data_IF_222485676308
#
_entry.id   IF_222485676308
#
_cell.length_a   1.000
_cell.length_b   1.000
_cell.length_c   1.000
_cell.angle_alpha   90.00
_cell.angle_beta   90.00
_cell.angle_gamma   90.00
#
_symmetry.space_group_name_H-M   'P 1'
#
loop_
_entity.id
_entity.type
_entity.pdbx_description
1 polymer ?
#
# COMPACT_ATOMS: atom_id res chain seq x y z
N UNK A 1 -9.10 -42.71 -1.07
CA UNK A 1 -9.83 -41.22 -1.04
C UNK A 1 -8.81 -39.94 -1.72
N UNK A 2 -8.93 -39.73 -2.85
CA UNK A 2 -8.14 -38.65 -2.76
C UNK A 2 -8.58 -37.05 -2.02
N UNK A 3 -7.95 -36.72 -1.51
CA UNK A 3 -8.24 -35.31 -0.23
C UNK A 3 -8.10 -34.24 -1.93
N UNK A 4 -9.59 -33.55 -1.90
CA UNK A 4 -9.69 -32.49 -2.97
C UNK A 4 -9.17 -31.56 -2.37
N UNK A 5 -7.91 -31.39 -2.80
CA UNK A 5 -7.43 -29.89 -2.51
C UNK A 5 -8.48 -28.56 -2.58
N UNK A 6 -8.48 -28.21 -1.57
CA UNK A 6 -9.34 -27.22 -1.09
C UNK A 6 -9.25 -25.91 -1.49
N UNK A 7 -7.57 -25.44 -2.32
CA UNK A 7 -7.24 -24.84 -2.03
C UNK A 7 -6.96 -24.05 -3.64
N UNK A 8 -7.27 -24.92 -4.72
CA UNK A 8 -7.06 -24.58 -6.17
C UNK A 8 -8.33 -23.74 -6.29
N UNK A 9 -9.71 -23.91 -5.80
CA UNK A 9 -10.85 -23.22 -6.37
C UNK A 9 -10.95 -21.68 -5.51
N UNK A 10 -10.09 -21.28 -4.82
CA UNK A 10 -10.02 -19.90 -3.56
C UNK A 10 -9.51 -18.62 -5.25
N UNK A 11 -8.87 -18.67 -6.11
CA UNK A 11 -8.69 -17.58 -7.23
C UNK A 11 -9.48 -17.78 -7.46
N UNK A 12 -10.21 -18.77 -8.63
CA UNK A 12 -11.11 -18.47 -9.30
C UNK A 12 -12.65 -18.53 -8.45
N UNK A 13 -12.69 -18.13 -7.24
CA UNK A 13 -14.02 -18.74 -6.14
C UNK A 13 -14.21 -17.23 -5.83
N UNK A 14 -15.26 -17.21 -4.66
CA UNK A 14 -15.93 -15.68 -4.56
C UNK A 14 -14.73 -14.94 -3.52
N UNK A 15 -13.66 -15.03 -3.41
CA UNK A 15 -12.57 -14.31 -3.05
C UNK A 15 -12.31 -13.39 -4.01
N UNK A 16 -11.99 -13.87 -5.45
CA UNK A 16 -11.63 -12.88 -6.10
C UNK A 16 -12.65 -12.50 -6.86
N UNK A 17 -13.76 -12.69 -6.96
CA UNK A 17 -14.98 -12.33 -7.20
C UNK A 17 -15.65 -11.32 -6.46
N UNK A 18 -15.65 -11.19 -4.95
CA UNK A 18 -15.91 -10.51 -3.98
C UNK A 18 -14.95 -9.02 -3.89
N UNK A 19 -13.43 -9.15 -4.40
CA UNK A 19 -11.94 -8.76 -4.30
C UNK A 19 -12.48 -7.25 -5.79
N UNK A 20 -13.20 -7.84 -6.98
CA UNK A 20 -13.24 -7.26 -7.93
C UNK A 20 -14.20 -6.81 -7.66
N UNK A 21 -15.48 -6.83 -7.04
CA UNK A 21 -16.80 -6.10 -6.68
C UNK A 21 -16.33 -4.62 -6.46
N UNK A 22 -15.60 -4.98 -4.92
CA UNK A 22 -15.13 -3.53 -4.68
C UNK A 22 -14.71 -2.33 -5.36
N UNK A 23 -14.26 -2.59 -6.59
CA UNK A 23 -13.57 -1.80 -7.59
C UNK A 23 -15.02 -1.54 -8.54
N UNK A 24 -16.33 -1.46 -8.42
CA UNK A 24 -17.22 -1.56 -9.67
C UNK A 24 -17.54 -0.23 -9.18
N UNK A 25 -17.93 0.01 -7.88
CA UNK A 25 -18.21 1.16 -7.61
C UNK A 25 -17.52 2.29 -7.49
N UNK A 26 -18.10 3.40 -8.14
CA UNK A 26 -16.81 4.68 -8.68
C UNK A 26 -16.52 5.11 -7.46
N UNK A 27 -14.90 5.17 -7.50
CA UNK A 27 -14.40 7.18 -6.62
C UNK A 27 -15.31 8.07 -6.56
N UNK A 28 -15.76 9.01 -6.15
CA UNK A 28 -16.20 9.87 -6.02
C UNK A 28 -14.98 11.54 -5.53
N UNK A 29 -14.48 11.67 -6.39
CA UNK A 29 -13.15 12.44 -5.87
C UNK A 29 -12.12 12.02 -5.14
N UNK A 30 -12.26 11.93 -4.03
CA UNK A 30 -11.01 11.15 -2.83
C UNK A 30 -12.07 10.39 -1.95
N UNK A 31 -13.00 10.14 -1.93
CA UNK A 31 -14.55 8.99 -1.22
C UNK A 31 -14.70 7.85 -2.10
N UNK A 32 -13.77 6.69 -1.91
CA UNK A 32 -14.19 5.34 -2.31
C UNK A 32 -15.36 5.38 -1.39
N UNK A 33 -16.25 5.05 -2.12
CA UNK A 33 -18.05 4.39 -1.39
C UNK A 33 -17.67 2.87 -1.17
N UNK A 34 -16.90 2.60 -1.75
CA UNK A 34 -15.91 1.06 -0.66
C UNK A 34 -14.91 0.99 -1.07
N UNK A 35 -14.32 0.93 0.07
CA UNK A 35 -12.63 0.92 0.12
C UNK A 35 -12.16 0.04 -0.57
N UNK A 36 -11.18 0.43 -1.76
CA UNK A 36 -10.50 -0.09 -2.83
C UNK A 36 -9.52 -0.97 -1.86
N UNK A 37 -9.31 -0.85 -0.37
CA UNK A 37 -8.95 -1.53 0.64
C UNK A 37 -8.91 -3.00 0.51
N UNK A 38 -10.18 -3.16 0.53
CA UNK A 38 -10.89 -4.39 0.95
C UNK A 38 -11.19 -5.68 -0.30
N UNK A 39 -10.80 -4.46 -1.75
CA UNK A 39 -10.86 -5.57 -2.88
C UNK A 39 -9.47 -6.04 -3.23
N UNK A 40 -8.24 -4.76 -2.85
CA UNK A 40 -6.90 -5.69 -2.97
C UNK A 40 -6.73 -6.15 -1.58
N UNK A 41 -7.18 -6.62 -0.84
CA UNK A 41 -7.35 -7.45 0.46
C UNK A 41 -7.34 -9.15 -0.06
N UNK A 42 -8.79 -9.03 -1.02
CA UNK A 42 -9.27 -10.33 -1.17
C UNK A 42 -8.57 -10.44 -2.28
N UNK A 43 -8.38 -10.35 -2.91
CA UNK A 43 -7.58 -10.19 -4.49
C UNK A 43 -6.25 -10.86 -3.93
N UNK A 44 -5.29 -10.29 -2.99
CA UNK A 44 -4.36 -10.63 -2.59
C UNK A 44 -4.67 -12.19 -1.86
N UNK A 45 -5.61 -12.45 -1.31
CA UNK A 45 -5.77 -13.91 -0.27
C UNK A 45 -5.94 -14.99 -1.50
N UNK A 46 -6.78 -14.58 -2.95
CA UNK A 46 -7.33 -14.94 -3.84
C UNK A 46 -6.14 -15.45 -4.86
N UNK A 47 -5.30 -14.77 -4.70
CA UNK A 47 -3.80 -14.38 -5.67
C UNK A 47 -2.59 -15.26 -4.83
N UNK A 48 -2.87 -15.52 -3.56
CA UNK A 48 -1.74 -15.89 -3.04
C UNK A 48 -1.36 -17.58 -3.34
N UNK A 49 -2.34 -18.52 -3.61
CA UNK A 49 -2.12 -19.86 -4.24
C UNK A 49 -1.19 -19.96 -5.13
N UNK A 50 -1.67 -18.90 -6.29
CA UNK A 50 -0.90 -18.79 -7.70
C UNK A 50 0.59 -18.42 -7.47
N UNK A 51 1.01 -17.93 -6.99
CA UNK A 51 2.24 -17.02 -6.77
C UNK A 51 3.23 -18.13 -7.06
N UNK A 52 2.88 -19.59 -6.78
CA UNK A 52 4.04 -21.01 -6.83
C UNK A 52 3.69 -21.03 -8.17
N UNK A 53 2.91 -20.91 -9.52
CA UNK A 53 2.90 -21.24 -10.44
C UNK A 53 3.75 -20.98 -11.85
N UNK A 54 4.25 -19.33 -11.35
CA UNK A 54 5.04 -18.61 -12.79
C UNK A 54 5.37 -17.50 -11.38
N UNK A 55 6.89 -17.26 -11.89
CA UNK A 55 7.00 -15.65 -11.30
C UNK A 55 6.17 -14.44 -11.72
N UNK A 56 5.77 -13.88 -12.71
CA UNK A 56 4.74 -13.41 -12.79
C UNK A 56 4.00 -13.40 -11.77
N UNK A 57 3.41 -14.05 -11.44
CA UNK A 57 2.50 -14.63 -10.38
C UNK A 57 2.48 -14.12 -9.12
N UNK A 58 4.07 -14.59 -8.79
CA UNK A 58 4.88 -14.68 -7.86
C UNK A 58 5.00 -12.80 -7.16
N UNK A 59 4.78 -11.94 -8.58
CA UNK A 59 5.13 -10.73 -8.41
C UNK A 59 3.73 -9.41 -8.25
N UNK A 60 2.52 -10.53 -8.79
CA UNK A 60 1.23 -9.89 -8.91
C UNK A 60 1.44 -9.78 -7.46
N UNK A 61 1.35 -10.97 -6.78
CA UNK A 61 1.23 -10.71 -4.99
C UNK A 61 1.37 -9.68 -4.52
N UNK A 62 2.95 -9.20 -4.88
CA UNK A 62 3.70 -8.10 -4.42
C UNK A 62 3.01 -6.54 -4.54
N UNK A 63 2.68 -6.63 -6.03
CA UNK A 63 1.85 -5.79 -6.24
C UNK A 63 0.27 -5.88 -5.87
N UNK A 64 0.12 -6.49 -5.64
CA UNK A 64 -1.75 -6.65 -4.96
C UNK A 64 -1.40 -5.99 -3.57
N UNK A 65 0.01 -6.05 -2.55
CA UNK A 65 -0.09 -5.76 -1.28
C UNK A 65 0.47 -3.84 -1.75
N UNK A 66 1.46 -3.66 -2.17
CA UNK A 66 1.88 -2.29 -2.67
C UNK A 66 0.42 -1.31 -3.19
N UNK A 67 -0.31 -2.02 -3.85
CA UNK A 67 -1.96 -1.37 -4.10
C UNK A 67 -2.75 -1.26 -3.37
N UNK A 68 -2.64 -1.97 -2.49
CA UNK A 68 -3.04 -2.33 -0.74
C UNK A 68 -2.63 -1.56 0.14
N UNK A 69 -1.36 -0.90 0.04
CA UNK A 69 -0.66 0.21 0.67
C UNK A 69 -1.06 1.37 0.65
N UNK A 70 -1.17 1.59 -0.94
CA UNK A 70 -1.49 2.95 -1.71
C UNK A 70 -2.91 3.15 -1.35
N UNK A 71 -3.68 2.05 -1.48
CA UNK A 71 -5.30 2.60 -0.77
C UNK A 71 -5.36 2.82 0.50
N UNK A 72 -4.83 2.34 1.60
CA UNK A 72 -4.35 2.50 2.69
C UNK A 72 -4.08 4.52 3.21
N UNK A 73 -2.78 4.80 1.98
CA UNK A 73 -2.60 5.92 2.73
C UNK A 73 -3.93 6.65 1.51
N UNK A 74 -4.32 6.42 0.79
CA UNK A 74 -5.51 7.07 -0.07
C UNK A 74 -6.70 7.54 1.06
N UNK A 75 -7.06 6.14 1.69
CA UNK A 75 -8.20 6.08 2.82
C UNK A 75 -8.00 7.64 3.92
N UNK A 76 -6.59 7.08 4.27
CA UNK A 76 -6.40 8.20 5.45
C UNK A 76 -6.36 9.78 5.11
N UNK A 77 -6.09 9.33 4.00
CA UNK A 77 -5.70 11.32 3.45
C UNK A 77 -7.14 11.95 3.18
N UNK A 78 -8.38 10.67 2.71
CA UNK A 78 -9.82 11.06 2.53
C UNK A 78 -10.20 11.30 3.87
N UNK A 79 -9.74 10.36 4.90
CA UNK A 79 -10.32 10.97 6.38
C UNK A 79 -9.85 12.70 7.05
N UNK A 80 -8.69 12.17 6.83
CA UNK A 80 -7.85 13.35 7.33
C UNK A 80 -8.30 14.70 6.82
N UNK A 81 -8.66 14.91 5.30
CA UNK A 81 -9.21 15.99 4.42
C UNK A 81 -10.40 16.50 4.15
N UNK A 82 -11.57 15.38 5.07
CA UNK A 82 -12.77 15.53 5.04
C UNK A 82 -13.59 16.83 4.70
N UNK A 83 -13.22 17.53 6.52
CA UNK A 83 -13.53 18.95 6.45
C UNK A 83 -13.38 20.00 5.05
N UNK A 84 -12.20 19.31 4.51
CA UNK A 84 -11.58 20.47 3.29
C UNK A 84 -12.40 19.91 2.38
N UNK A 85 -13.19 18.85 1.95
CA UNK A 85 -13.21 18.67 0.56
C UNK A 85 -14.72 19.05 1.01
N UNK A 86 -15.57 19.64 1.80
CA UNK A 86 -16.72 20.09 2.17
C UNK A 86 -16.25 22.01 1.87
N UNK A 87 -15.44 21.81 2.74
CA UNK A 87 -14.85 23.58 2.40
C UNK A 87 -14.72 24.57 1.08
N UNK A 88 -15.55 25.44 0.83
CA UNK A 88 -15.27 26.18 -0.38
C UNK A 88 -13.91 27.39 -0.64
N UNK A 89 -13.21 26.94 0.45
CA UNK A 89 -12.06 28.01 0.47
C UNK A 89 -11.15 27.51 -0.46
N UNK A 90 -10.38 28.35 -1.87
CA UNK A 90 -9.49 28.18 -2.88
C UNK A 90 -8.21 27.56 -2.66
N UNK A 91 -7.66 28.20 -1.49
CA UNK A 91 -6.34 28.09 -0.62
C UNK A 91 -5.77 26.74 -0.14
N UNK A 92 -7.33 25.95 0.17
CA UNK A 92 -6.74 25.09 0.88
C UNK A 92 -7.06 23.60 0.14
N UNK A 93 -7.32 24.00 -0.84
CA UNK A 93 -8.36 22.87 -1.91
C UNK A 93 -7.02 22.39 -2.95
N UNK A 94 -6.00 23.64 -3.61
CA UNK A 94 -4.87 23.60 -4.33
C UNK A 94 -4.03 22.19 -3.69
N UNK A 95 -3.31 22.27 -2.49
CA UNK A 95 -2.65 21.32 -2.03
C UNK A 95 -2.86 19.84 -1.74
N UNK A 96 -4.40 19.94 -1.83
CA UNK A 96 -5.29 18.76 -0.89
C UNK A 96 -5.39 17.99 -2.84
N UNK A 97 -5.49 18.89 -3.85
CA UNK A 97 -6.31 18.19 -5.23
C UNK A 97 -4.48 17.72 -6.11
N UNK A 98 -3.60 18.85 -5.27
CA UNK A 98 -2.16 18.30 -6.04
C UNK A 98 -1.32 16.70 -5.27
N UNK A 99 -1.86 16.86 -4.11
CA UNK A 99 -1.25 14.95 -2.95
C UNK A 99 -2.23 14.10 -3.64
N UNK A 100 -4.01 14.13 -4.38
CA UNK A 100 -4.39 13.01 -4.41
C UNK A 100 -4.51 13.04 -6.22
N UNK A 101 -3.93 14.46 -7.16
CA UNK A 101 -3.33 13.71 -8.57
C UNK A 101 -2.43 12.78 -8.61
N UNK A 102 -1.34 13.27 -7.47
CA UNK A 102 -0.18 12.51 -7.31
C UNK A 102 -0.18 11.02 -6.65
N UNK A 103 -1.09 11.01 -6.15
CA UNK A 103 -1.54 9.40 -5.31
C UNK A 103 -1.94 8.48 -6.23
N UNK A 104 -3.02 9.32 -7.72
CA UNK A 104 -3.85 8.67 -8.88
C UNK A 104 -2.70 8.46 -9.78
N UNK A 105 -1.57 9.41 -10.01
CA UNK A 105 -0.47 9.24 -10.88
C UNK A 105 0.01 8.04 -10.78
N UNK A 106 0.67 7.85 -9.37
CA UNK A 106 1.24 6.30 -8.48
C UNK A 106 0.16 5.22 -8.43
N UNK A 107 -1.01 5.34 -8.42
CA UNK A 107 -2.32 4.31 -8.47
C UNK A 107 -1.91 3.64 -9.93
N UNK A 108 -2.13 4.71 -10.68
CA UNK A 108 -2.06 4.31 -12.38
C UNK A 108 -0.82 3.49 -12.91
N UNK A 109 0.06 4.19 -12.37
CA UNK A 109 1.49 3.52 -13.05
C UNK A 109 1.39 1.98 -12.53
N UNK A 110 1.06 1.73 -11.24
CA UNK A 110 1.06 0.64 -10.29
C UNK A 110 -0.36 -0.16 -11.19
N UNK A 111 -0.83 -0.18 -11.33
CA UNK A 111 -2.10 -0.44 -11.93
C UNK A 111 -2.17 -1.15 -13.06
N UNK A 112 -1.18 -0.46 -13.92
CA UNK A 112 -1.02 -0.72 -15.36
C UNK A 112 0.35 -2.43 -14.94
N UNK A 113 1.57 -1.70 -14.21
CA UNK A 113 2.32 -3.23 -13.90
C UNK A 113 0.92 -4.44 -12.94
N UNK A 114 -0.01 -4.03 -12.60
CA UNK A 114 -0.46 -4.83 -11.67
C UNK A 114 -1.18 -5.80 -13.06
N UNK A 115 -1.66 -4.97 -13.41
CA UNK A 115 -2.49 -5.98 -14.79
C UNK A 115 -2.08 -6.64 -15.87
N UNK A 116 -0.67 -6.28 -16.43
CA UNK A 116 0.52 -6.40 -16.90
C UNK A 116 0.56 -7.87 -16.60
N UNK A 117 1.15 -7.81 -15.20
CA UNK A 117 1.52 -9.31 -14.49
C UNK A 117 0.49 -10.36 -14.14
N UNK A 118 -1.00 -10.04 -13.91
CA UNK A 118 -2.31 -10.54 -13.46
C UNK A 118 -2.52 -11.69 -15.14
N UNK A 119 -3.15 -10.13 -16.15
CA UNK A 119 -3.13 -10.98 -17.19
C UNK A 119 -2.05 -11.65 -17.80
N UNK A 120 -1.21 -11.69 -17.85
CA UNK A 120 0.55 -12.36 -18.89
C UNK A 120 0.24 -13.53 -17.92
N UNK A 121 0.25 -13.05 -16.38
CA UNK A 121 0.83 -14.73 -15.64
C UNK A 121 -0.36 -15.23 -16.01
N UNK A 122 -1.66 -14.89 -16.28
CA UNK A 122 -2.51 -15.80 -16.58
C UNK A 122 -2.49 -16.42 -17.58
N UNK A 123 -2.52 -15.61 -19.19
CA UNK A 123 -2.20 -16.54 -20.46
C UNK A 123 -1.01 -17.11 -20.45
N UNK A 124 0.01 -17.35 -19.56
CA UNK A 124 0.80 -17.51 -19.77
C UNK A 124 0.65 -19.51 -19.10
N UNK A 125 0.00 -19.28 -18.26
CA UNK A 125 -0.66 -20.42 -17.78
C UNK A 125 -1.60 -21.11 -18.12
N UNK A 126 -2.64 -20.38 -18.83
CA UNK A 126 -3.57 -20.89 -19.37
C UNK A 126 -3.14 -21.66 -21.20
N UNK A 127 -2.35 -20.56 -21.94
CA UNK A 127 -1.52 -21.03 -23.06
C UNK A 127 -1.36 -22.54 -22.85
N UNK A 128 -0.49 -22.62 -21.82
CA UNK A 128 0.48 -24.12 -21.85
C UNK A 128 -0.34 -25.39 -21.26
N UNK A 129 -1.97 -24.84 -20.49
CA UNK A 129 -2.40 -25.92 -20.04
C UNK A 129 -4.07 -25.77 -20.33
N UNK A 130 -4.27 -24.89 -20.68
CA UNK A 130 -6.07 -24.86 -21.16
C UNK A 130 -6.91 -25.31 -22.85
N UNK A 131 -7.65 -24.95 -22.69
CA UNK A 131 -8.79 -25.00 -23.99
C UNK A 131 -8.19 -23.85 -24.73
N UNK A 132 -9.06 -23.85 -26.18
CA UNK A 132 -8.89 -22.53 -26.71
C UNK A 132 -10.08 -21.37 -26.60
N UNK A 133 -11.38 -22.06 -25.81
CA UNK A 133 -12.09 -20.94 -25.31
C UNK A 133 -11.63 -20.34 -23.65
N UNK A 134 -10.88 -20.91 -22.68
CA UNK A 134 -10.39 -20.44 -21.98
C UNK A 134 -9.22 -19.14 -21.99
N UNK A 135 -8.62 -19.64 -23.33
CA UNK A 135 -7.11 -18.66 -23.31
C UNK A 135 -7.71 -17.73 -24.38
N UNK A 136 -9.20 -17.85 -25.14
CA UNK A 136 -9.88 -16.69 -25.50
C UNK A 136 -10.16 -15.63 -24.74
N UNK A 137 -11.01 -16.36 -23.36
CA UNK A 137 -11.97 -15.57 -22.51
C UNK A 137 -10.60 -14.91 -21.51
N UNK A 138 -9.68 -15.67 -21.56
CA UNK A 138 -8.47 -14.81 -20.47
C UNK A 138 -8.41 -13.46 -21.60
N UNK A 139 -8.34 -13.46 -22.95
CA UNK A 139 -7.41 -12.66 -23.66
C UNK A 139 -8.57 -11.26 -23.43
N UNK A 140 -9.71 -11.75 -23.93
CA UNK A 140 -10.79 -10.52 -24.01
C UNK A 140 -11.11 -10.28 -22.84
N UNK A 141 -10.71 -10.70 -21.22
CA UNK A 141 -10.82 -9.93 -20.13
C UNK A 141 -9.56 -9.02 -19.69
N UNK A 142 -8.44 -9.26 -20.72
CA UNK A 142 -7.07 -8.68 -20.46
C UNK A 142 -7.53 -7.17 -21.08
N UNK A 143 -7.91 -7.15 -22.41
CA UNK A 143 -8.29 -5.88 -22.97
C UNK A 143 -9.27 -5.08 -21.78
N UNK A 144 -9.99 -5.67 -21.69
CA UNK A 144 -11.59 -4.88 -20.56
C UNK A 144 -10.70 -4.79 -19.20
N UNK A 145 -10.17 -5.27 -19.04
CA UNK A 145 -9.50 -5.23 -17.48
C UNK A 145 -8.39 -4.17 -17.67
N UNK A 146 -7.45 -3.53 -18.63
CA UNK A 146 -6.91 -2.94 -18.99
C UNK A 146 -7.76 -1.24 -18.96
N UNK A 147 -8.55 -1.55 -20.02
CA UNK A 147 -9.68 -0.32 -20.37
C UNK A 147 -10.25 0.24 -18.90
N UNK A 148 -10.72 -0.49 -18.32
CA UNK A 148 -11.46 -0.58 -17.01
C UNK A 148 -10.77 0.56 -16.10
N UNK A 149 -9.47 -0.13 -15.15
CA UNK A 149 -8.70 0.39 -14.61
C UNK A 149 -8.07 1.46 -14.76
N UNK A 150 -7.60 1.73 -16.12
CA UNK A 150 -6.92 3.06 -16.44
C UNK A 150 -8.28 4.23 -16.52
N UNK A 151 -9.61 3.54 -17.53
CA UNK A 151 -9.93 4.98 -17.42
C UNK A 151 -10.99 4.79 -16.31
N UNK A 152 -10.88 4.30 -15.33
CA UNK A 152 -11.26 4.24 -13.73
C UNK A 152 -10.97 5.57 -13.08
N UNK A 153 -9.41 5.28 -13.65
CA UNK A 153 -8.47 6.42 -12.40
C UNK A 153 -8.52 7.94 -12.90
N UNK A 154 -8.85 7.49 -14.62
CA UNK A 154 -8.25 8.45 -15.33
C UNK A 154 -9.74 9.82 -15.29
N UNK A 155 -11.32 9.21 -14.96
CA UNK A 155 -12.80 9.76 -15.00
C UNK A 155 -12.47 9.79 -13.11
N UNK A 156 -11.81 9.32 -12.12
CA UNK A 156 -11.54 10.02 -11.20
C UNK A 156 -10.93 11.28 -11.05
N UNK A 157 -9.56 11.50 -11.36
CA UNK A 157 -9.26 12.82 -11.31
C UNK A 157 -9.29 13.51 -12.07
N UNK A 158 -10.49 13.80 -13.40
CA UNK A 158 -10.65 14.51 -14.33
C UNK A 158 -11.44 15.92 -14.39
N UNK A 159 -12.57 15.33 -12.97
CA UNK A 159 -13.05 16.62 -12.25
C UNK A 159 -12.00 17.73 -11.62
N UNK A 160 -11.31 17.13 -10.83
CA UNK A 160 -10.02 17.25 -9.66
C UNK A 160 -9.28 18.55 -10.75
N UNK A 161 -8.34 17.05 -12.10
CA UNK A 161 -7.68 18.33 -12.88
C UNK A 161 -8.32 19.53 -13.66
N UNK A 162 -9.51 19.56 -13.99
CA UNK A 162 -10.15 20.58 -14.71
C UNK A 162 -10.43 21.60 -13.39
N UNK A 163 -10.42 21.43 -12.27
CA UNK A 163 -10.44 22.53 -10.91
C UNK A 163 -9.23 22.63 -10.80
N UNK A 164 -8.08 21.81 -11.16
CA UNK A 164 -6.76 22.55 -10.71
C UNK A 164 -6.33 23.75 -11.95
N UNK A 165 -6.83 23.20 -13.34
CA UNK A 165 -6.06 23.44 -14.24
C UNK A 165 -6.67 25.28 -14.23
N UNK A 166 -7.81 25.43 -13.41
CA UNK A 166 -8.25 26.69 -13.92
C UNK A 166 -7.50 27.62 -12.93
N UNK A 167 -7.67 27.70 -11.73
CA UNK A 167 -6.81 27.80 -10.31
C UNK A 167 -5.73 28.31 -10.94
N UNK A 168 -4.94 27.84 -11.52
CA UNK A 168 -3.41 28.40 -12.25
C UNK A 168 -3.91 29.40 -12.91
N UNK A 169 -4.94 29.53 -14.20
CA UNK A 169 -4.96 30.22 -15.47
C UNK A 169 -5.37 31.63 -14.85
N UNK A 170 -5.53 31.53 -13.33
CA UNK A 170 -6.65 33.19 -13.54
C UNK A 170 -5.91 34.06 -12.41
N UNK A 171 -4.79 34.76 -12.14
CA UNK A 171 -4.25 35.21 -11.10
C UNK A 171 -5.68 36.64 -10.82
N UNK A 172 -6.91 37.31 -11.47
CA UNK A 172 -7.59 38.20 -11.45
C UNK A 172 -8.79 38.32 -10.94
N UNK A 173 -9.15 39.93 -10.63
CA UNK A 173 -10.14 40.16 -9.53
C UNK A 173 -11.46 39.83 -10.05
N UNK A 174 -11.76 39.80 -11.79
CA UNK A 174 -13.57 40.21 -12.14
C UNK A 174 -13.76 38.76 -12.06
N UNK A 175 -13.43 37.53 -11.51
CA UNK A 175 -13.74 36.16 -11.84
C UNK A 175 -14.74 35.37 -10.93
N UNK A 176 -15.28 36.13 -10.00
CA UNK A 176 -15.72 35.55 -8.54
C UNK A 176 -17.20 34.72 -9.17
N UNK A 177 -17.74 35.50 -9.99
CA UNK A 177 -19.24 34.43 -11.01
C UNK A 177 -18.85 33.46 -11.65
N UNK A 178 -17.73 33.49 -12.55
CA UNK A 178 -17.22 32.30 -13.55
C UNK A 178 -16.74 31.19 -12.54
N UNK A 179 -15.90 31.50 -11.54
CA UNK A 179 -15.24 30.20 -10.18
C UNK A 179 -16.79 30.04 -9.81
N UNK A 180 -17.54 30.59 -9.28
CA UNK A 180 -19.13 29.69 -9.00
C UNK A 180 -19.68 28.89 -9.98
N UNK A 181 -19.51 29.63 -10.98
CA UNK A 181 -20.28 28.74 -12.15
C UNK A 181 -19.48 26.90 -12.45
N UNK A 182 -18.21 27.71 -11.91
CA UNK A 182 -17.12 25.99 -12.49
C UNK A 182 -16.96 25.06 -11.35
N UNK A 183 -17.50 26.18 -10.38
CA UNK A 183 -17.80 24.73 -8.83
C UNK A 183 -18.68 24.30 -9.04
N UNK A 184 -19.62 24.59 -9.95
CA UNK A 184 -21.26 24.67 -9.73
C UNK A 184 -21.37 22.96 -11.17
N UNK A 185 -20.26 23.15 -11.96
CA UNK A 185 -19.82 21.96 -12.95
C UNK A 185 -19.12 20.85 -12.39
N UNK A 186 -18.45 21.10 -10.90
CA UNK A 186 -17.66 20.25 -10.97
C UNK A 186 -18.59 18.47 -10.10
N UNK A 187 -19.48 18.83 -9.73
CA UNK A 187 -20.44 17.74 -9.03
C UNK A 187 -21.26 17.53 -9.99
N UNK A 188 -21.62 18.42 -11.23
CA UNK A 188 -22.32 17.14 -12.04
C UNK A 188 -21.11 16.45 -12.67
N UNK A 189 -20.17 16.78 -13.30
CA UNK A 189 -18.94 16.13 -13.61
C UNK A 189 -18.47 14.92 -12.81
N UNK A 190 -18.17 15.08 -11.68
CA UNK A 190 -18.19 14.23 -10.79
C UNK A 190 -19.14 12.76 -11.15
N UNK A 191 -20.17 13.15 -11.21
CA UNK A 191 -21.53 12.04 -11.13
C UNK A 191 -21.75 11.66 -12.38
N UNK A 192 -21.40 12.52 -13.78
CA UNK A 192 -21.64 11.70 -14.77
C UNK A 192 -19.80 10.93 -14.91
N UNK A 193 -18.63 11.21 -14.44
CA UNK A 193 -17.52 10.24 -14.42
C UNK A 193 -17.89 9.16 -13.53
N UNK A 194 -18.88 9.62 -12.39
CA UNK A 194 -18.87 8.32 -11.72
C UNK A 194 -19.75 7.17 -12.33
N UNK A 195 -21.20 7.51 -12.74
CA UNK A 195 -22.36 7.04 -14.19
C UNK A 195 -21.27 6.02 -14.69
N UNK A 196 -20.24 6.45 -15.67
CA UNK A 196 -19.32 6.27 -16.54
C UNK A 196 -18.48 5.02 -16.20
N UNK A 197 -17.74 5.21 -14.86
CA UNK A 197 -17.12 4.27 -14.37
C UNK A 197 -17.57 3.21 -13.66
N UNK A 198 -19.05 3.66 -13.39
CA UNK A 198 -20.15 2.02 -12.94
C UNK A 198 -20.45 1.57 -13.66
N UNK A 199 -20.95 1.80 -14.99
CA UNK A 199 -21.25 1.10 -15.86
C UNK A 199 -19.96 0.25 -16.80
N UNK A 200 -18.61 0.94 -16.69
CA UNK A 200 -17.60 -0.05 -17.51
C UNK A 200 -17.39 -1.13 -15.97
N UNK A 201 -17.30 -0.87 -14.93
CA UNK A 201 -17.20 -1.78 -13.99
C UNK A 201 -18.13 -3.05 -13.57
N UNK A 202 -19.44 -2.30 -14.09
CA UNK A 202 -20.36 -3.70 -14.28
C UNK A 202 -20.03 -4.77 -15.02
N UNK A 203 -19.80 -3.88 -16.71
CA UNK A 203 -19.34 -4.71 -17.70
C UNK A 203 -17.83 -5.36 -17.37
N UNK A 204 -16.80 -4.85 -16.44
CA UNK A 204 -15.65 -5.70 -16.62
C UNK A 204 -15.58 -7.07 -15.33
N UNK A 205 -16.57 -6.60 -14.16
CA UNK A 205 -17.23 -7.76 -13.92
C UNK A 205 -17.65 -8.53 -13.84
N UNK A 206 -18.54 -8.66 -15.06
CA UNK A 206 -19.16 -9.66 -15.62
C UNK A 206 -18.43 -10.38 -16.67
N UNK A 207 -17.37 -10.06 -17.56
CA UNK A 207 -16.75 -10.44 -18.51
C UNK A 207 -15.57 -11.07 -17.38
N UNK A 208 -15.09 -10.71 -16.56
CA UNK A 208 -13.93 -11.29 -15.56
C UNK A 208 -14.58 -12.66 -14.29
N UNK A 209 -16.04 -12.44 -14.18
CA UNK A 209 -17.30 -13.58 -14.24
C UNK A 209 -16.97 -14.64 -14.36
N UNK A 210 -16.95 -14.39 -16.15
CA UNK A 210 -17.08 -15.44 -17.51
C UNK A 210 -15.75 -15.96 -17.27
N UNK A 211 -14.61 -14.92 -17.54
CA UNK A 211 -13.71 -15.67 -17.44
C UNK A 211 -13.07 -16.80 -16.53
N UNK A 212 -13.49 -15.98 -15.24
CA UNK A 212 -12.81 -17.22 -14.33
C UNK A 212 -14.04 -18.31 -14.57
N UNK A 213 -15.59 -18.36 -14.61
CA UNK A 213 -16.44 -19.47 -14.83
C UNK A 213 -15.91 -20.39 -16.36
N UNK A 214 -15.45 -19.92 -17.11
CA UNK A 214 -14.32 -20.54 -18.54
C UNK A 214 -13.25 -21.42 -17.58
N UNK A 215 -12.54 -20.58 -17.16
CA UNK A 215 -11.22 -21.52 -16.62
C UNK A 215 -11.73 -22.45 -15.48
N UNK A 216 -12.79 -22.59 -14.46
CA UNK A 216 -13.68 -23.23 -13.62
C UNK A 216 -13.74 -24.97 -14.17
N UNK A 217 -14.58 -24.22 -15.52
CA UNK A 217 -15.10 -25.29 -16.60
C UNK A 217 -14.10 -26.65 -17.00
N UNK A 218 -12.82 -25.61 -17.24
CA UNK A 218 -11.78 -26.60 -18.24
C UNK A 218 -11.19 -27.31 -17.29
N UNK A 219 -11.44 -28.81 -17.64
CA UNK A 219 -11.04 -29.78 -16.72
C UNK A 219 -9.40 -29.83 -17.13
N UNK A 220 -8.95 -29.92 -18.24
CA UNK A 220 -8.02 -29.81 -18.47
C UNK A 220 -6.81 -28.85 -17.82
N UNK A 221 -7.08 -27.45 -17.87
CA UNK A 221 -6.39 -26.85 -17.10
C UNK A 221 -6.53 -27.09 -15.37
N UNK A 222 -7.79 -27.50 -14.90
CA UNK A 222 -7.75 -27.59 -13.83
C UNK A 222 -7.03 -29.42 -13.24
N UNK A 223 -7.05 -30.28 -13.95
CA UNK A 223 -5.97 -31.25 -14.05
C UNK A 223 -4.64 -31.05 -13.90
N UNK A 224 -4.10 -30.09 -14.80
CA UNK A 224 -2.34 -30.03 -14.85
C UNK A 224 -2.57 -29.12 -13.72
N UNK A 225 -3.03 -28.10 -13.20
CA UNK A 225 -2.53 -27.68 -12.11
C UNK A 225 -2.53 -28.09 -10.78
N UNK A 226 -3.36 -28.79 -10.54
CA UNK A 226 -3.56 -30.13 -9.44
C UNK A 226 -2.46 -31.22 -9.82
N UNK A 227 -1.58 -31.34 -10.99
CA UNK A 227 -0.91 -32.37 -11.06
C UNK A 227 0.56 -31.63 -10.44
N UNK A 228 0.88 -30.44 -11.48
CA UNK A 228 1.78 -29.85 -10.59
C UNK A 228 1.80 -29.66 -9.42
N UNK A 229 0.69 -29.01 -8.60
CA UNK A 229 0.66 -29.00 -7.06
C UNK A 229 1.26 -30.04 -6.18
N UNK A 230 0.76 -31.42 -7.00
CA UNK A 230 0.31 -32.60 -5.92
C UNK A 230 2.65 -33.19 -6.21
N UNK A 231 2.86 -32.99 -7.61
CA UNK A 231 4.03 -33.56 -8.22
C UNK A 231 5.26 -33.05 -7.64
N UNK A 232 5.21 -31.56 -8.03
CA UNK A 232 6.15 -30.87 -7.66
C UNK A 232 6.18 -30.23 -5.93
N UNK A 233 7.50 -31.14 -5.85
CA UNK A 233 8.01 -30.88 -4.24
C UNK A 233 8.31 -29.39 -4.19
N UNK A 234 7.24 -28.21 -4.50
CA UNK A 234 7.54 -26.83 -4.93
C UNK A 234 7.81 -26.31 -3.41
N UNK A 235 6.87 -26.90 -2.87
CA UNK A 235 6.90 -26.33 -1.27
C UNK A 235 8.38 -26.05 -0.48
N UNK A 236 9.34 -27.46 -0.55
CA UNK A 236 10.49 -27.07 -0.01
C UNK A 236 11.85 -26.87 -0.92
N UNK A 237 11.42 -26.56 -2.30
CA UNK A 237 12.51 -25.93 -3.05
C UNK A 237 13.43 -25.02 -2.61
N UNK A 238 14.47 -24.95 -2.62
CA UNK A 238 15.66 -24.13 -2.95
C UNK A 238 14.78 -22.37 -3.32
N UNK A 239 14.40 -22.59 -4.33
CA UNK A 239 13.36 -21.22 -5.24
C UNK A 239 12.61 -20.74 -4.07
N UNK A 240 11.44 -21.63 -3.76
CA UNK A 240 10.67 -21.32 -2.74
C UNK A 240 10.93 -20.25 -1.39
N UNK A 241 12.22 -21.26 -1.12
CA UNK A 241 12.70 -19.94 -0.11
C UNK A 241 13.41 -18.63 -0.20
N UNK A 242 13.71 -18.85 -1.08
CA UNK A 242 14.11 -17.67 -2.09
C UNK A 242 13.19 -16.99 -2.34
N UNK A 243 11.86 -17.08 -2.82
CA UNK A 243 10.30 -16.18 -2.96
C UNK A 243 10.18 -15.84 -1.32
N UNK A 244 10.65 -16.63 -0.80
CA UNK A 244 9.59 -16.22 0.67
C UNK A 244 10.95 -14.96 1.23
N UNK A 245 11.94 -15.10 1.16
CA UNK A 245 12.79 -14.21 1.81
C UNK A 245 11.99 -12.65 0.92
N UNK A 246 12.29 -12.89 -0.50
CA UNK A 246 11.92 -11.39 -1.42
C UNK A 246 10.46 -11.29 -0.92
N UNK A 247 9.60 -12.01 -0.79
CA UNK A 247 8.74 -10.90 -0.53
C UNK A 247 8.43 -10.73 0.78
N UNK A 248 8.98 -11.37 1.63
CA UNK A 248 8.98 -11.02 2.78
C UNK A 248 9.75 -9.65 3.62
N UNK A 249 10.66 -9.67 2.72
CA UNK A 249 11.56 -7.89 2.12
C UNK A 249 11.03 -6.90 1.96
N UNK A 250 10.33 -7.21 0.90
CA UNK A 250 9.62 -6.49 0.32
C UNK A 250 8.30 -5.92 0.92
N UNK A 251 7.44 -6.59 1.76
CA UNK A 251 6.44 -6.26 3.02
C UNK A 251 7.27 -5.60 3.93
N UNK A 252 8.34 -5.85 4.32
CA UNK A 252 9.25 -4.69 5.48
C UNK A 252 9.26 -3.62 4.47
N UNK A 253 9.86 -3.70 3.64
CA UNK A 253 9.97 -2.68 2.61
C UNK A 253 8.87 -1.57 3.03
N UNK A 254 7.90 -2.13 2.09
CA UNK A 254 6.62 -0.83 2.25
C UNK A 254 6.09 -0.76 3.43
N UNK A 255 6.60 -1.55 4.76
CA UNK A 255 6.39 -0.90 6.08
C UNK A 255 7.02 0.39 6.56
N UNK A 256 8.36 0.17 6.21
CA UNK A 256 9.08 1.06 6.16
C UNK A 256 9.10 2.48 5.69
N UNK A 257 8.25 2.85 4.40
CA UNK A 257 7.59 3.35 3.81
C UNK A 257 6.54 4.67 4.46
N UNK A 258 5.71 3.77 5.25
CA UNK A 258 5.18 4.59 6.70
C UNK A 258 5.39 5.33 7.28
N UNK A 259 6.72 4.89 7.87
CA UNK A 259 7.90 5.50 8.83
C UNK A 259 8.13 7.12 7.77
N UNK A 260 7.33 7.66 6.36
CA UNK A 260 7.66 8.34 6.21
C UNK A 260 6.36 9.57 6.85
N UNK A 261 6.52 10.22 7.16
CA UNK A 261 5.53 11.65 7.59
C UNK A 261 5.31 12.36 6.74
N UNK A 262 4.37 12.33 5.56
CA UNK A 262 3.51 12.99 4.90
C UNK A 262 2.85 13.91 5.95
N UNK A 263 2.62 15.08 5.77
CA UNK A 263 2.12 16.14 6.66
C UNK A 263 1.25 17.18 5.54
N UNK A 264 0.24 17.25 5.60
CA UNK A 264 -0.69 18.48 4.46
C UNK A 264 -1.03 18.90 5.83
N UNK A 265 -0.54 20.90 5.85
CA UNK A 265 -1.54 21.67 6.66
C UNK A 265 -1.63 20.81 7.98
N UNK A 266 -0.82 20.44 8.63
CA UNK A 266 -0.53 19.98 9.74
C UNK A 266 -1.38 18.96 10.58
N UNK A 267 -1.45 18.01 9.32
CA UNK A 267 -2.50 16.90 9.63
C UNK A 267 -1.67 15.82 8.99
N UNK A 268 -1.24 14.84 9.53
CA UNK A 268 -0.02 13.91 9.33
C UNK A 268 -1.22 12.41 8.65
N UNK A 269 -0.82 12.18 7.19
CA UNK A 269 -1.26 11.28 6.30
C UNK A 269 -0.87 10.47 6.54
N UNK A 270 -0.09 9.53 6.98
CA UNK A 270 0.60 8.63 6.74
C UNK A 270 0.26 7.99 8.01
N UNK A 271 -0.74 6.58 8.06
CA UNK A 271 -1.03 5.79 9.47
C UNK A 271 0.34 5.13 9.70
N UNK A 272 1.30 5.38 10.63
CA UNK A 272 2.85 4.95 11.06
C UNK A 272 1.88 3.52 11.57
N UNK A 273 1.18 3.15 12.03
CA UNK A 273 0.77 1.93 12.33
C UNK A 273 0.60 0.84 11.59
N UNK A 274 0.64 1.53 10.28
CA UNK A 274 0.36 -0.19 8.99
C UNK A 274 1.77 -0.26 8.55
N UNK A 275 2.84 0.26 9.28
CA UNK A 275 4.23 -0.22 9.27
C UNK A 275 4.32 -1.78 9.91
N UNK A 276 3.38 -1.14 11.56
CA UNK A 276 3.65 -2.44 12.12
C UNK A 276 2.44 -3.93 11.20
N UNK A 277 2.21 -3.29 11.03
CA UNK A 277 1.09 -4.14 10.15
C UNK A 277 2.15 -4.80 9.14
N UNK A 278 2.73 -4.63 8.42
CA UNK A 278 3.62 -4.78 6.93
C UNK A 278 4.37 -5.51 7.53
N UNK A 279 5.06 -5.21 8.37
CA UNK A 279 6.27 -5.86 8.75
C UNK A 279 6.08 -6.95 9.53
N UNK A 280 4.95 -7.68 10.40
CA UNK A 280 4.31 -8.21 10.94
C UNK A 280 3.93 -9.53 9.63
N UNK A 281 3.34 -8.97 8.51
CA UNK A 281 3.26 -10.08 7.54
C UNK A 281 4.16 -10.04 6.51
N UNK A 282 5.16 -9.46 6.54
CA UNK A 282 6.69 -9.81 6.04
C UNK A 282 7.65 -10.72 6.61
N UNK A 283 7.60 -10.65 8.15
CA UNK A 283 7.96 -11.32 8.95
C UNK A 283 7.11 -12.52 9.18
N UNK A 284 5.92 -12.98 8.93
CA UNK A 284 4.74 -14.26 8.40
C UNK A 284 5.12 -14.92 7.47
N UNK A 285 5.91 -13.87 5.97
CA UNK A 285 5.77 -14.80 5.32
C UNK A 285 7.34 -15.23 4.72
N UNK A 286 7.82 -14.94 5.28
CA UNK A 286 9.36 -15.74 5.55
C UNK A 286 9.22 -16.92 6.74
N UNK A 287 8.10 -17.07 7.03
CA UNK A 287 8.05 -18.52 8.00
C UNK A 287 8.42 -19.58 7.07
N UNK A 288 9.19 -20.27 7.87
CA UNK A 288 9.89 -21.88 7.41
C UNK A 288 10.92 -21.41 6.66
N UNK A 289 11.76 -20.04 6.37
CA UNK A 289 13.07 -19.78 6.33
C UNK A 289 13.61 -19.51 7.58
N UNK A 290 13.02 -18.74 8.23
CA UNK A 290 13.60 -18.30 10.15
C UNK A 290 12.51 -17.88 10.79
N UNK A 291 13.00 -18.21 11.89
CA UNK A 291 11.63 -18.00 13.01
C UNK A 291 12.24 -16.22 13.75
N UNK A 292 10.90 -15.64 12.87
CA UNK A 292 10.90 -14.51 13.32
C UNK A 292 9.67 -14.16 14.70
N UNK A 293 9.65 -14.65 15.66
CA UNK A 293 9.03 -14.85 16.86
C UNK A 293 9.63 -13.28 17.38
N UNK A 294 10.54 -12.95 17.71
CA UNK A 294 10.79 -11.61 18.42
C UNK A 294 9.78 -10.19 17.24
N UNK A 295 10.31 -10.39 16.23
CA UNK A 295 10.02 -9.39 15.40
C UNK A 295 8.35 -9.34 15.07
N UNK A 296 7.82 -10.87 15.24
CA UNK A 296 6.03 -10.65 15.12
C UNK A 296 5.47 -9.85 16.22
N UNK A 297 5.82 -10.62 18.01
CA UNK A 297 5.56 -10.11 18.72
C UNK A 297 5.99 -7.95 19.01
N UNK A 298 7.16 -7.69 19.08
CA UNK A 298 7.43 -6.54 18.53
C UNK A 298 6.50 -5.87 17.94
N UNK A 299 6.13 -6.67 16.70
CA UNK A 299 4.98 -5.55 15.54
C UNK A 299 3.83 -5.38 16.05
N UNK A 300 3.39 -7.01 16.94
CA UNK A 300 2.10 -7.10 17.90
C UNK A 300 2.07 -5.70 19.03
N UNK A 301 3.06 -5.93 19.61
CA UNK A 301 2.88 -4.64 20.76
C UNK A 301 2.98 -3.58 20.17
N UNK A 302 3.81 -3.12 18.56
CA UNK A 302 3.77 -1.72 18.50
C UNK A 302 2.63 -1.16 17.94
N UNK A 303 1.47 -2.29 17.34
CA UNK A 303 0.50 -1.59 16.34
C UNK A 303 -0.54 -0.91 17.59
N UNK A 304 -0.96 -1.15 18.26
CA UNK A 304 -1.78 -0.34 19.36
C UNK A 304 -1.36 0.42 19.48
N UNK A 305 0.13 0.90 20.13
CA UNK A 305 0.41 2.09 21.08
C UNK A 305 0.40 2.82 19.24
N UNK A 306 1.29 2.43 18.53
CA UNK A 306 1.29 3.50 17.04
C UNK A 306 -0.24 3.80 16.60
N UNK A 307 -1.27 2.91 16.86
CA UNK A 307 -2.43 3.60 16.50
C UNK A 307 -3.11 4.21 17.63
N UNK A 308 -2.75 4.07 18.37
CA UNK A 308 -3.19 5.25 19.63
C UNK A 308 -3.01 6.37 19.56
N UNK A 309 -1.24 6.79 19.09
CA UNK A 309 -0.73 7.71 18.92
C UNK A 309 -1.02 8.60 17.86
N UNK A 310 -1.01 7.75 16.41
CA UNK A 310 -1.47 8.36 15.06
C UNK A 310 -3.24 9.16 15.56
N UNK A 311 -4.20 8.41 16.17
CA UNK A 311 -5.25 9.00 16.65
C UNK A 311 -5.36 10.31 16.82
N UNK A 312 -4.46 10.07 18.31
CA UNK A 312 -4.64 10.95 18.85
C UNK A 312 -3.64 12.41 18.51
N UNK A 313 -2.74 12.39 17.46
CA UNK A 313 -2.10 13.07 16.94
C UNK A 313 -3.10 14.10 15.93
N UNK A 314 -4.36 12.85 15.28
CA UNK A 314 -4.92 13.44 13.95
C UNK A 314 -5.91 14.23 15.16
N UNK A 315 -6.35 14.20 16.23
CA UNK A 315 -7.69 14.44 17.17
C UNK A 315 -7.27 15.99 17.29
N UNK A 316 -5.78 16.44 18.04
CA UNK A 316 -4.69 17.48 18.26
C UNK A 316 -4.19 18.08 17.23
N UNK A 317 -4.58 17.59 15.82
CA UNK A 317 -4.45 18.44 14.47
C UNK A 317 -5.08 19.33 14.31
N UNK A 318 -6.27 18.82 14.85
CA UNK A 318 -7.94 19.85 14.70
C UNK A 318 -7.25 21.15 15.29
N UNK A 319 -7.12 20.93 16.57
CA UNK A 319 -6.61 22.20 17.44
C UNK A 319 -5.49 23.44 16.74
N UNK A 320 -5.08 23.12 15.75
CA UNK A 320 -3.82 24.01 15.38
C UNK A 320 -4.24 24.67 14.24
N UNK A 321 -5.60 24.78 13.78
CA UNK A 321 -5.91 25.45 12.83
C UNK A 321 -6.80 26.68 12.91
N UNK A 322 -6.57 27.06 13.65
CA UNK A 322 -7.46 29.02 14.07
C UNK A 322 -6.01 29.73 14.83
N UNK A 323 -4.87 29.16 14.69
CA UNK A 323 -3.76 30.00 14.83
C UNK A 323 -2.58 30.42 14.12
N UNK A 324 -1.98 31.09 14.03
CA UNK A 324 -0.97 32.00 13.17
C UNK A 324 0.38 31.37 12.68
N UNK A 325 0.49 30.52 14.03
CA UNK A 325 1.90 29.59 14.11
C UNK A 325 1.53 28.50 15.31
N UNK A 326 2.15 27.52 14.85
CA UNK A 326 2.63 26.19 15.64
C UNK A 326 3.14 26.40 17.22
N UNK A 327 3.65 27.68 17.43
CA UNK A 327 4.41 27.82 18.44
C UNK A 327 2.89 28.32 18.93
N UNK A 328 2.21 29.71 18.91
CA UNK A 328 1.20 30.09 19.40
C UNK A 328 0.18 29.05 19.44
N UNK A 329 -0.34 28.03 19.15
CA UNK A 329 -1.02 27.39 19.25
C UNK A 329 -0.90 26.27 20.45
N UNK A 330 0.48 25.67 20.26
CA UNK A 330 1.02 24.89 21.47
C UNK A 330 1.27 25.66 22.75
N UNK A 331 1.31 26.85 23.00
CA UNK A 331 0.95 27.68 23.98
C UNK A 331 -0.31 27.73 24.51
N UNK A 332 -1.27 27.82 24.03
CA UNK A 332 -2.57 27.87 24.14
C UNK A 332 -3.39 26.29 24.49
N UNK A 333 -2.64 25.09 24.44
CA UNK A 333 -2.60 23.98 24.94
C UNK A 333 -2.82 23.73 26.15
N UNK A 334 -3.86 23.17 26.60
CA UNK A 334 -3.84 22.85 28.43
C UNK A 334 -2.93 21.74 28.68
N UNK A 335 -2.44 22.04 29.49
CA UNK A 335 -1.37 21.46 30.43
C UNK A 335 -1.39 19.61 30.02
N UNK A 336 -2.75 19.47 30.46
CA UNK A 336 -3.07 17.95 30.18
C UNK A 336 -2.99 17.64 28.82
N UNK A 337 -3.06 18.82 28.08
CA UNK A 337 -3.00 18.50 26.34
C UNK A 337 -1.35 17.83 26.27
N UNK A 338 -0.47 19.23 26.27
CA UNK A 338 0.89 19.07 26.77
C UNK A 338 1.90 17.45 27.09
N UNK A 339 1.37 17.30 28.22
CA UNK A 339 1.60 16.12 28.82
C UNK A 339 1.04 14.50 27.86
N UNK A 340 -0.12 14.61 27.22
CA UNK A 340 -0.62 13.65 26.31
C UNK A 340 0.63 13.66 25.23
N UNK A 341 0.90 14.85 24.94
CA UNK A 341 2.10 14.76 23.52
C UNK A 341 2.90 14.30 24.06
N UNK A 342 4.04 14.29 24.94
CA UNK A 342 4.94 13.97 25.38
C UNK A 342 4.96 12.12 25.89
N UNK A 343 4.03 11.92 26.41
CA UNK A 343 3.61 10.33 26.79
C UNK A 343 3.50 9.43 25.36
N UNK A 344 2.29 10.33 24.42
CA UNK A 344 2.56 9.25 23.23
C UNK A 344 3.27 9.31 22.62
N UNK A 345 4.43 10.15 22.59
CA UNK A 345 5.66 10.94 22.22
C UNK A 345 6.52 9.77 22.11
N UNK A 346 6.73 9.27 23.61
CA UNK A 346 7.44 8.08 24.44
C UNK A 346 7.12 7.26 24.23
N UNK A 347 5.69 6.94 24.30
CA UNK A 347 5.37 5.89 23.72
C UNK A 347 5.56 5.00 22.51
N UNK A 348 5.17 6.22 21.68
CA UNK A 348 5.82 5.64 20.19
C UNK A 348 6.93 5.69 19.98
N UNK A 349 7.71 6.57 20.39
CA UNK A 349 9.54 6.39 19.98
C UNK A 349 9.39 5.05 20.45
N UNK A 350 9.58 4.57 21.90
CA UNK A 350 9.61 3.48 22.39
C UNK A 350 9.25 1.97 21.74
N UNK A 351 7.49 2.08 21.14
CA UNK A 351 7.67 1.22 19.92
C UNK A 351 8.26 0.97 19.01
N UNK A 352 8.54 2.29 18.30
CA UNK A 352 9.59 2.30 17.02
C UNK A 352 11.15 1.74 17.26
N UNK A 353 11.85 1.96 18.68
CA UNK A 353 13.24 1.77 19.04
C UNK A 353 13.28 -0.06 18.88
N UNK A 354 11.61 -0.41 19.52
CA UNK A 354 12.15 -1.52 19.82
C UNK A 354 11.32 -2.86 18.71
N UNK A 355 10.62 -1.94 17.70
CA UNK A 355 10.35 -2.89 16.48
C UNK A 355 11.93 -2.80 15.62
N UNK A 356 11.90 -1.78 15.67
CA UNK A 356 13.73 -1.35 14.59
C UNK A 356 14.42 -2.40 15.13
N UNK A 357 14.94 -2.61 16.17
CA UNK A 357 15.91 -3.19 17.31
C UNK A 357 15.38 -4.65 17.00
N UNK A 358 14.48 -4.96 16.99
CA UNK A 358 14.20 -6.90 16.76
C UNK A 358 14.05 -6.83 14.88
N UNK A 359 13.72 -5.71 14.22
CA UNK A 359 13.70 -5.95 12.74
C UNK A 359 15.24 -6.35 12.21
N UNK A 360 15.94 -5.52 12.86
CA UNK A 360 17.27 -5.76 11.78
C UNK A 360 18.06 -6.97 13.37
N UNK A 361 17.90 -7.30 13.92
CA UNK A 361 18.35 -7.87 14.33
C UNK A 361 17.82 -9.52 14.24
N UNK A 362 16.80 -9.56 13.93
CA UNK A 362 15.82 -11.12 12.96
C UNK A 362 16.68 -11.21 11.60
N UNK A 363 16.47 -10.33 10.94
CA UNK A 363 17.16 -10.38 9.60
C UNK A 363 18.89 -10.20 9.27
N UNK A 364 19.47 -9.95 10.88
CA UNK A 364 21.02 -9.99 10.94
C UNK A 364 21.09 -11.44 10.87
N UNK A 365 20.58 -12.02 12.30
CA UNK A 365 20.24 -13.48 12.16
C UNK A 365 20.16 -14.67 11.35
N UNK A 366 18.82 -14.09 10.02
CA UNK A 366 18.19 -15.16 9.32
C UNK A 366 19.51 -14.62 8.02
N UNK A 367 20.18 -13.27 7.96
CA UNK A 367 21.21 -13.85 7.03
C UNK A 367 22.63 -14.97 7.48
N UNK A 368 22.57 -14.44 8.56
CA UNK A 368 23.45 -15.73 9.01
C UNK A 368 23.28 -16.84 8.56
N UNK A 369 22.44 -17.37 9.03
CA UNK A 369 21.80 -18.81 8.80
C UNK A 369 21.58 -18.97 7.22
N UNK A 370 21.46 -18.24 6.79
CA UNK A 370 21.04 -18.74 4.97
C UNK A 370 22.24 -18.56 4.12
N UNK A 371 23.15 -17.74 4.48
CA UNK A 371 24.30 -17.09 4.05
C UNK A 371 25.58 -17.97 4.82
N UNK A 372 25.75 -17.98 5.65
CA UNK A 372 26.89 -18.58 6.34
C UNK A 372 27.80 -17.45 6.77
N UNK A 373 27.50 -16.14 6.12
CA UNK A 373 28.14 -14.95 6.52
C UNK A 373 27.68 -13.85 7.75
N UNK A 374 28.48 -13.65 8.53
CA UNK A 374 28.33 -12.24 9.35
C UNK A 374 28.51 -11.22 9.12
N UNK A 375 27.04 -10.66 8.29
CA UNK A 375 26.82 -9.56 7.70
C UNK A 375 26.26 -8.45 9.01
N UNK A 376 26.66 -8.64 10.55
CA UNK A 376 26.48 -7.80 11.53
C UNK A 376 26.94 -6.46 11.19
N UNK A 377 28.36 -5.69 10.66
CA UNK A 377 28.55 -4.79 10.49
C UNK A 377 27.62 -4.03 9.08
N UNK A 378 26.86 -4.51 8.57
CA UNK A 378 26.10 -3.84 7.32
C UNK A 378 24.70 -3.38 8.21
N UNK A 379 24.69 -3.51 9.26
CA UNK A 379 23.18 -3.47 9.85
C UNK A 379 23.52 -2.06 10.54
N UNK A 380 24.67 -1.89 11.10
CA UNK A 380 25.05 -0.68 11.99
C UNK A 380 24.97 0.19 11.48
N UNK A 381 24.87 0.95 9.99
CA UNK A 381 24.65 2.51 9.70
C UNK A 381 22.98 2.51 9.41
N UNK A 382 22.27 1.60 9.14
CA UNK A 382 21.14 1.35 9.26
C UNK A 382 20.22 1.61 10.24
N UNK A 383 21.05 0.90 11.34
CA UNK A 383 20.01 1.08 12.55
C UNK A 383 20.28 2.25 13.59
N UNK A 384 21.62 2.83 13.33
CA UNK A 384 21.80 4.31 13.94
C UNK A 384 21.14 4.88 12.92
N UNK A 385 20.79 5.42 11.70
CA UNK A 385 20.05 5.96 11.01
C UNK A 385 18.61 6.21 11.79
N UNK A 386 18.09 5.03 11.65
CA UNK A 386 16.66 4.26 12.57
C UNK A 386 16.53 4.90 13.50
N UNK A 387 17.24 5.39 14.65
CA UNK A 387 17.21 5.66 15.99
C UNK A 387 17.38 7.19 16.10
N UNK A 388 18.41 7.42 15.15
CA UNK A 388 18.34 8.92 14.86
C UNK A 388 17.08 9.48 14.25
N UNK A 389 16.38 8.71 13.56
CA UNK A 389 14.55 9.31 13.04
C UNK A 389 13.67 8.85 14.26
N UNK A 390 14.02 8.18 15.15
CA UNK A 390 13.15 7.77 16.09
C UNK A 390 13.30 8.94 17.28
N UNK A 391 14.64 9.73 17.19
CA UNK A 391 15.09 10.52 18.57
C UNK A 391 14.30 12.17 17.62
N UNK A 392 14.57 12.15 16.66
CA UNK A 392 13.64 13.84 15.89
C UNK A 392 12.32 13.44 15.84
N UNK A 393 11.83 12.03 15.66
CA UNK A 393 10.43 12.17 15.47
C UNK A 393 10.08 12.47 17.36
N UNK A 394 10.52 11.60 18.31
CA UNK A 394 10.06 12.02 19.00
C UNK A 394 10.10 13.58 19.77
N UNK A 395 11.34 14.30 19.32
CA UNK A 395 11.38 15.92 19.24
C UNK A 395 10.31 16.38 18.97
N UNK A 396 9.53 16.37 17.44
CA UNK A 396 8.67 16.40 16.84
C UNK A 396 7.36 16.69 17.34
N UNK A 397 7.28 15.47 18.15
CA UNK A 397 6.02 14.67 19.06
C UNK A 397 5.27 15.12 20.21
N UNK A 398 6.90 15.17 21.44
CA UNK A 398 6.78 16.16 22.51
C UNK A 398 7.08 17.32 22.43
N UNK A 399 6.73 17.99 21.70
CA UNK A 399 6.90 19.41 21.20
C UNK A 399 6.61 20.03 19.96
N UNK A 400 6.00 19.87 19.30
CA UNK A 400 4.69 20.32 18.22
C UNK A 400 5.72 21.70 17.32
N UNK A 401 6.04 22.70 18.01
CA UNK A 401 6.82 23.41 17.44
C UNK A 401 8.16 23.37 17.00
N UNK A 402 8.83 22.20 17.66
CA UNK A 402 10.22 21.45 17.05
C UNK A 402 10.10 21.65 15.58
N UNK A 403 8.92 20.89 14.73
CA UNK A 403 8.79 20.79 13.98
C UNK A 403 9.43 21.67 12.94
N UNK A 404 8.60 22.90 13.16
CA UNK A 404 9.54 23.85 12.35
C UNK A 404 10.76 24.14 11.72
N UNK A 405 11.33 23.63 12.72
CA UNK A 405 12.92 24.02 12.76
C UNK A 405 13.75 22.73 12.23
N UNK A 406 13.15 21.09 12.30
CA UNK A 406 13.15 20.01 12.52
C UNK A 406 12.49 19.52 11.45
N UNK A 407 11.77 19.49 10.23
CA UNK A 407 11.33 19.20 9.12
C UNK A 407 11.94 18.68 8.17
N UNK A 408 12.97 19.55 7.80
CA UNK A 408 14.37 18.80 7.22
C UNK A 408 15.07 18.04 7.34
N UNK A 409 15.47 17.98 8.45
CA UNK A 409 16.36 17.05 9.31
C UNK A 409 15.67 15.46 9.32
N UNK A 410 14.05 15.51 9.59
CA UNK A 410 13.45 14.85 9.31
C UNK A 410 13.03 13.99 8.17
N UNK A 411 13.11 14.39 6.74
CA UNK A 411 12.50 14.34 5.24
C UNK A 411 14.19 14.04 4.97
N UNK A 412 15.16 14.01 5.97
CA UNK A 412 16.84 14.14 5.22
C UNK A 412 16.94 12.23 5.57
N UNK A 413 16.76 12.91 6.89
CA UNK A 413 17.20 11.21 8.20
C UNK A 413 16.57 9.95 7.40
N UNK A 414 14.95 10.48 7.28
CA UNK A 414 14.41 9.28 6.87
C UNK A 414 14.72 8.70 5.55
N UNK A 415 14.85 9.79 4.88
CA UNK A 415 15.01 9.03 3.08
C UNK A 415 16.54 8.34 3.13
N UNK A 416 17.59 8.80 3.84
CA UNK A 416 18.95 8.53 4.13
C UNK A 416 18.47 6.76 4.75
N UNK A 417 18.08 7.04 5.73
CA UNK A 417 17.36 5.57 6.35
C UNK A 417 16.85 4.79 5.53
N UNK A 418 16.03 4.98 5.15
CA UNK A 418 15.28 4.33 3.98
C UNK A 418 16.04 3.74 2.44
N UNK A 419 16.91 4.53 1.90
CA UNK A 419 17.95 4.12 1.33
C UNK A 419 18.91 3.21 1.63
N UNK A 420 19.66 3.40 2.88
CA UNK A 420 20.76 2.45 3.69
C UNK A 420 20.08 1.12 3.39
N UNK A 421 18.30 0.90 4.11
CA UNK A 421 18.02 0.14 4.47
C UNK A 421 17.55 -1.05 3.18
N UNK A 422 17.16 -0.12 1.91
CA UNK A 422 16.53 -0.74 0.59
C UNK A 422 18.20 -1.37 -0.01
N UNK A 423 19.07 -1.00 0.30
CA UNK A 423 20.09 -1.31 -0.63
C UNK A 423 20.62 -2.50 0.51
N UNK A 424 20.87 -2.65 2.02
CA UNK A 424 20.60 -3.43 2.61
C UNK A 424 20.11 -4.42 1.95
N UNK A 425 18.54 -4.77 2.00
CA UNK A 425 17.55 -5.82 1.80
C UNK A 425 18.00 -6.21 0.31
N UNK A 426 18.41 -5.07 -0.58
CA UNK A 426 18.71 -5.76 -1.77
C UNK A 426 20.19 -6.67 -1.87
N UNK A 427 21.04 -5.91 -1.28
CA UNK A 427 22.21 -7.37 -1.15
C UNK A 427 21.69 -8.69 -0.18
N UNK A 428 21.22 -8.37 0.49
CA UNK A 428 20.58 -9.66 1.12
C UNK A 428 19.74 -10.74 0.04
N UNK A 429 19.30 -9.80 -0.82
CA UNK A 429 18.16 -10.78 -1.48
C UNK A 429 19.21 -11.29 -2.65
N UNK A 430 20.14 -10.58 -3.45
CA UNK A 430 21.13 -10.94 -3.80
C UNK A 430 21.89 -12.53 -3.79
N UNK A 431 22.47 -12.26 -2.76
CA UNK A 431 23.11 -13.35 -1.82
C UNK A 431 22.12 -14.42 -1.39
N UNK A 432 20.80 -14.44 -1.42
CA UNK A 432 20.07 -15.63 -0.86
C UNK A 432 19.77 -16.19 -2.39
N UNK A 433 20.03 -15.23 -3.46
CA UNK A 433 19.22 -16.10 -4.77
C UNK A 433 20.45 -16.92 -5.00
N UNK A 434 22.04 -16.09 -5.16
CA UNK A 434 23.00 -16.79 -5.50
C UNK A 434 23.32 -17.85 -5.44
N UNK A 435 23.07 -18.18 -3.97
CA UNK A 435 23.12 -19.58 -2.91
C UNK A 435 22.01 -20.56 -3.41
N UNK A 436 21.43 -20.56 -3.95
CA UNK A 436 20.09 -20.97 -4.41
C UNK A 436 20.26 -21.62 -6.26
N UNK A 437 21.05 -20.79 -6.65
CA UNK A 437 21.36 -20.77 -7.95
C UNK A 437 22.90 -22.01 -7.96
N UNK A 438 23.92 -21.91 -6.94
CA UNK A 438 24.57 -22.68 -6.79
C UNK A 438 24.21 -24.22 -6.20
N UNK A 439 23.49 -24.53 -5.11
CA UNK A 439 23.09 -25.72 -5.19
C UNK A 439 21.89 -26.62 -5.92
#
# INVERSE_FOLDING_TARGET
MKTKNKNLPRFFGAFAAAGLLFFVLPTVSVFDVMPDIVGWILLYLAVSELAFFSAELAGLKRMTAFLCAISVVRFFISIAMADRIMSTALSDTNNFMTAVSFLSVCELICVIVYCRRFFGGLEFVTMRNAGSKSVKAVSDATFLGYAFFITRIVLTLLPELLVLAQTQAYTDIERSDYWEAMFNMRLPAQVLCGMISLALGIYFFVAMLNMFASLRQDGSFIEALEYRFENEDIRNSASVKAEKIRSGLFYITIGLLFFINFVLDFKYLTPTFAAAVLIYAGARAMNGVYDFRSLKRAALIALPILTAAYFFRLSTADGFWHEVSLFSSYVSMSLTQKILCGVFGALSCGACVYLIKCLYGSISKMTLQVTGKDASRLFILPRVMAYIYCAVNFAIYAFPPAREALVEADIIVTVAWLILTLRLFTKINDEAQSLITTS
#
